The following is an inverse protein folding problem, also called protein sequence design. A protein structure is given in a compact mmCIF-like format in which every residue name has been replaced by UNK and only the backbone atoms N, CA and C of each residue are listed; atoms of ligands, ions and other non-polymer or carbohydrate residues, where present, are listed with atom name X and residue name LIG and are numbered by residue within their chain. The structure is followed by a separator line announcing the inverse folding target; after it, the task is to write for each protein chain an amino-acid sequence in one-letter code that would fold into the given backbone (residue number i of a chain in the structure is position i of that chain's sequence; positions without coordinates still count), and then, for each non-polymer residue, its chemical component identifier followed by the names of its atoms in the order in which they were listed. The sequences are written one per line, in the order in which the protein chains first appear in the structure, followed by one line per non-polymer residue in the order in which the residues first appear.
data_IF_032032506309
#
_entry.id   IF_032032506309
#
_cell.length_a   1.000
_cell.length_b   1.000
_cell.length_c   1.000
_cell.angle_alpha   90.00
_cell.angle_beta   90.00
_cell.angle_gamma   90.00
#
_symmetry.space_group_name_H-M   'P 1'
#
loop_
_entity.id
_entity.type
_entity.pdbx_description
1 polymer ?
#
# COMPACT_ATOMS: atom_id res chain seq x y z
N UNK A 1 9.26 -24.36 13.15
CA UNK A 1 8.06 -24.01 12.23
C UNK A 1 7.98 -22.31 12.82
N UNK A 2 9.00 -21.17 11.79
CA UNK A 2 8.86 -19.56 11.76
C UNK A 2 6.96 -19.34 11.19
N UNK A 3 6.57 -19.15 12.49
CA UNK A 3 5.66 -17.96 12.69
C UNK A 3 6.19 -16.90 12.15
N UNK A 4 5.04 -16.25 11.08
CA UNK A 4 5.40 -14.80 9.90
C UNK A 4 6.25 -14.05 11.20
N UNK A 5 7.20 -13.64 10.87
CA UNK A 5 7.71 -12.76 11.81
C UNK A 5 7.48 -11.53 11.27
N UNK A 6 5.91 -11.46 10.49
CA UNK A 6 5.65 -10.15 9.77
C UNK A 6 4.77 -9.91 11.55
N UNK A 7 5.97 -8.16 12.01
CA UNK A 7 5.33 -7.06 12.78
C UNK A 7 6.09 -7.69 14.05
N UNK A 8 7.31 -7.26 14.54
CA UNK A 8 7.95 -7.00 16.00
C UNK A 8 6.84 -6.37 16.71
N UNK A 9 5.97 -6.81 17.92
CA UNK A 9 5.62 -5.45 18.82
C UNK A 9 6.01 -4.40 19.18
N UNK A 10 6.10 -3.45 18.68
CA UNK A 10 6.01 -2.01 19.09
C UNK A 10 5.45 -1.54 20.34
N UNK A 11 5.56 -1.80 21.36
CA UNK A 11 4.46 -1.03 22.29
C UNK A 11 4.65 0.05 22.20
N UNK A 12 4.73 0.92 21.66
CA UNK A 12 4.37 2.53 20.94
C UNK A 12 4.18 2.38 19.56
N UNK A 13 3.14 1.48 18.93
CA UNK A 13 2.15 1.21 18.25
C UNK A 13 1.12 0.36 17.98
N UNK A 14 0.03 1.10 17.49
CA UNK A 14 -1.35 0.16 17.27
C UNK A 14 -1.63 0.29 15.89
N UNK A 15 -1.72 -1.25 15.39
CA UNK A 15 -1.94 -1.06 13.86
C UNK A 15 -3.21 -2.22 13.93
N UNK A 16 -4.63 -2.07 13.31
CA UNK A 16 -5.37 -2.40 13.22
C UNK A 16 -5.62 -2.82 11.54
N UNK A 17 -5.73 -4.51 11.12
CA UNK A 17 -6.35 -4.47 10.28
C UNK A 17 -7.53 -5.04 9.93
N UNK A 18 -8.47 -4.18 8.96
CA UNK A 18 -10.09 -4.78 8.76
C UNK A 18 -9.94 -5.90 7.58
N UNK A 19 -8.85 -6.73 7.12
CA UNK A 19 -8.89 -7.50 6.42
C UNK A 19 -7.12 -8.04 6.41
N UNK A 20 -7.41 -9.52 7.17
CA UNK A 20 -5.99 -9.65 7.29
C UNK A 20 -6.44 -11.49 6.71
N UNK A 21 -5.99 -11.69 5.48
CA UNK A 21 -5.73 -13.08 4.49
C UNK A 21 -4.90 -13.67 5.11
N UNK A 22 -5.28 -14.93 5.51
CA UNK A 22 -4.55 -16.07 6.16
C UNK A 22 -4.80 -17.81 5.61
N UNK A 23 -2.96 -18.18 5.71
CA UNK A 23 -3.96 -19.32 5.09
C UNK A 23 -3.83 -20.65 5.68
N UNK A 24 -4.94 -21.26 5.41
CA UNK A 24 -4.84 -22.61 6.36
C UNK A 24 -3.93 -23.21 6.36
N UNK A 25 -3.83 -23.89 8.08
CA UNK A 25 -2.81 -24.20 8.48
C UNK A 25 -2.81 -26.03 8.16
N UNK A 26 -4.52 -26.71 8.03
CA UNK A 26 -4.51 -28.27 8.29
C UNK A 26 -4.59 -28.41 6.24
N UNK A 27 -3.97 -27.86 5.39
CA UNK A 27 -3.70 -28.04 3.92
C UNK A 27 -2.19 -28.52 4.00
N UNK A 28 -1.98 -29.87 3.58
CA UNK A 28 -0.43 -30.21 3.09
C UNK A 28 -0.24 -30.01 1.48
N UNK A 29 0.34 -28.87 1.58
CA UNK A 29 0.56 -28.33 0.09
C UNK A 29 1.83 -29.20 -0.82
N UNK A 30 2.35 -30.12 -0.18
CA UNK A 30 2.97 -30.91 -0.93
C UNK A 30 2.45 -32.03 -2.16
N UNK A 31 1.14 -32.16 -1.05
CA UNK A 31 0.16 -33.14 -1.93
C UNK A 31 -1.01 -32.53 -2.57
N UNK A 32 -1.23 -31.39 -2.18
CA UNK A 32 -2.54 -30.72 -2.90
C UNK A 32 -2.43 -29.43 -3.90
N UNK A 33 -1.41 -28.81 -3.49
CA UNK A 33 -0.60 -27.31 -3.67
C UNK A 33 -1.17 -26.39 -3.15
N UNK A 34 -0.61 -24.93 -3.45
CA UNK A 34 -0.98 -23.83 -2.30
C UNK A 34 -2.24 -23.22 -2.99
N UNK A 35 -4.11 -23.67 -2.52
CA UNK A 35 -5.25 -23.62 -2.70
C UNK A 35 -5.92 -22.71 -1.43
N UNK A 36 -5.82 -21.46 -1.49
CA UNK A 36 -6.36 -20.90 -0.34
C UNK A 36 -7.15 -19.86 -1.20
N UNK A 37 -8.36 -20.08 -1.39
CA UNK A 37 -9.44 -19.30 -2.46
C UNK A 37 -9.66 -18.10 -1.37
N UNK A 38 -9.03 -17.09 -2.19
CA UNK A 38 -9.43 -15.53 -1.68
C UNK A 38 -10.85 -14.81 -2.19
N UNK A 39 -11.63 -13.84 -1.52
CA UNK A 39 -12.45 -12.98 -1.73
C UNK A 39 -12.93 -12.94 -3.07
N UNK A 40 -13.27 -12.60 -3.75
CA UNK A 40 -14.01 -11.81 -5.25
C UNK A 40 -14.07 -10.60 -5.14
N UNK A 41 -14.62 -9.92 -3.73
CA UNK A 41 -15.20 -8.65 -3.20
C UNK A 41 -14.49 -8.25 -1.63
N UNK A 42 -13.63 -7.22 -1.07
CA UNK A 42 -13.90 -6.69 -0.13
C UNK A 42 -13.94 -5.43 -0.14
N UNK A 43 -14.80 -4.96 1.03
CA UNK A 43 -14.80 -3.61 1.08
C UNK A 43 -14.90 -3.25 2.58
N UNK A 44 -14.09 -2.35 2.74
CA UNK A 44 -13.70 -1.33 4.05
C UNK A 44 -14.35 -0.26 3.79
N UNK A 45 -15.05 0.41 4.78
CA UNK A 45 -15.03 1.97 4.62
C UNK A 45 -15.15 2.63 6.20
N UNK A 46 -14.55 4.15 6.48
CA UNK A 46 -14.82 4.35 7.47
C UNK A 46 -13.98 4.43 8.61
N UNK A 47 -12.73 3.66 8.19
CA UNK A 47 -11.68 2.94 9.37
C UNK A 47 -11.26 4.51 9.52
N UNK A 48 -11.29 5.32 11.33
CA UNK A 48 -10.71 6.18 11.83
C UNK A 48 -9.92 5.63 13.16
N UNK A 49 -9.01 5.87 13.20
CA UNK A 49 -8.34 5.82 14.65
C UNK A 49 -8.87 7.02 15.46
N UNK A 50 -9.65 6.79 16.59
CA UNK A 50 -9.85 7.82 17.54
C UNK A 50 -9.13 7.85 18.86
N UNK A 51 -8.83 8.91 19.93
CA UNK A 51 -8.61 8.82 20.69
C UNK A 51 -6.96 8.28 21.16
N UNK A 52 -6.15 8.41 19.94
CA UNK A 52 -4.86 8.33 19.79
C UNK A 52 -3.65 9.37 20.64
N UNK A 53 -2.82 8.40 21.61
CA UNK A 53 -2.12 9.74 22.44
C UNK A 53 -1.40 10.28 21.62
N UNK A 54 -0.81 11.64 21.90
CA UNK A 54 -0.10 12.38 21.46
C UNK A 54 1.98 11.69 20.79
N UNK A 55 1.91 11.05 21.56
CA UNK A 55 2.90 10.01 21.80
C UNK A 55 2.97 8.98 20.76
N UNK A 56 2.08 8.76 19.72
CA UNK A 56 1.74 7.50 19.75
C UNK A 56 1.17 7.53 18.23
N UNK A 57 1.34 6.77 17.17
CA UNK A 57 0.57 6.52 15.73
C UNK A 57 -0.21 5.38 15.80
N UNK A 58 -1.36 5.20 15.13
CA UNK A 58 -2.44 4.48 14.76
C UNK A 58 -2.81 4.16 13.26
N UNK A 59 -2.22 3.36 12.76
CA UNK A 59 -1.91 2.68 11.65
C UNK A 59 -3.00 1.69 11.26
N UNK A 60 -4.39 2.60 10.45
CA UNK A 60 -5.56 1.99 9.66
C UNK A 60 -5.22 1.14 8.59
N UNK A 61 -5.12 -0.40 8.59
CA UNK A 61 -4.63 -1.22 7.48
C UNK A 61 -6.05 -1.69 7.01
N UNK A 62 -6.45 -1.31 5.70
CA UNK A 62 -7.70 -1.89 5.11
C UNK A 62 -7.67 -3.25 4.39
N UNK A 63 -5.96 -3.65 3.91
CA UNK A 63 -5.93 -5.13 3.46
C UNK A 63 -4.44 -5.33 3.53
N UNK A 64 -4.53 -6.81 4.32
CA UNK A 64 -2.90 -7.49 4.44
C UNK A 64 -2.94 -8.81 4.27
N UNK A 65 -1.86 -9.03 3.43
CA UNK A 65 -1.91 -10.54 3.03
C UNK A 65 -0.50 -11.19 3.24
N UNK A 66 -0.66 -12.34 3.27
CA UNK A 66 0.71 -13.18 3.81
C UNK A 66 1.67 -13.25 2.39
N UNK A 67 3.29 -13.27 2.89
CA UNK A 67 4.15 -12.87 1.60
C UNK A 67 4.59 -14.05 0.79
N UNK A 68 3.55 -14.68 0.73
CA UNK A 68 3.55 -15.96 -0.26
C UNK A 68 2.46 -16.46 -1.04
N UNK A 69 1.75 -15.16 -1.15
CA UNK A 69 0.81 -15.20 -1.60
C UNK A 69 0.92 -15.30 -3.54
N UNK A 70 2.20 -15.36 -3.58
CA UNK A 70 2.65 -15.72 -5.05
C UNK A 70 2.70 -17.11 -5.60
N UNK A 71 2.99 -17.58 -4.22
CA UNK A 71 2.78 -19.00 -4.37
C UNK A 71 1.00 -19.94 -5.12
N UNK A 72 0.31 -18.90 -4.57
CA UNK A 72 -1.50 -19.31 -4.80
C UNK A 72 -1.43 -19.09 -5.99
N UNK A 73 -0.85 -20.40 -6.80
CA UNK A 73 -1.44 -20.24 -8.20
C UNK A 73 -3.39 -20.34 -8.62
N UNK A 74 -4.10 -20.99 -7.36
CA UNK A 74 -5.35 -21.10 -7.43
C UNK A 74 -5.67 -20.33 -6.32
N UNK A 75 -5.62 -19.10 -6.34
CA UNK A 75 -5.79 -18.42 -4.92
C UNK A 75 -7.65 -17.74 -5.21
N UNK A 76 -8.27 -18.28 -6.62
CA UNK A 76 -9.60 -17.44 -6.68
C UNK A 76 -10.48 -18.21 -7.26
N UNK A 77 -11.57 -18.29 -7.05
CA UNK A 77 -12.99 -19.30 -7.74
C UNK A 77 -13.35 -18.64 -9.13
N UNK A 78 -12.90 -17.28 -9.70
CA UNK A 78 -13.15 -16.71 -10.44
C UNK A 78 -11.64 -16.49 -11.51
N UNK A 79 -12.33 -17.06 -12.88
CA UNK A 79 -10.63 -16.83 -13.56
C UNK A 79 -10.65 -15.31 -13.81
N UNK A 80 -9.55 -14.45 -14.20
CA UNK A 80 -9.03 -13.27 -14.62
C UNK A 80 -9.79 -13.18 -15.52
N UNK A 81 -10.37 -11.57 -15.25
CA UNK A 81 -11.12 -10.92 -16.56
C UNK A 81 -10.19 -9.96 -17.21
N UNK A 82 -10.83 -9.84 -18.29
CA UNK A 82 -9.58 -9.24 -19.30
C UNK A 82 -8.51 -7.92 -19.00
N UNK A 83 -8.64 -7.34 -18.09
CA UNK A 83 -8.03 -6.27 -17.47
C UNK A 83 -7.02 -7.19 -16.56
N UNK A 84 -6.79 -8.33 -16.00
CA UNK A 84 -5.82 -9.40 -15.80
C UNK A 84 -6.38 -9.45 -14.14
N UNK A 85 -7.53 -8.99 -13.76
CA UNK A 85 -8.22 -9.15 -12.09
C UNK A 85 -9.12 -9.87 -12.63
N UNK A 86 -9.32 -10.41 -10.98
CA UNK A 86 -10.41 -11.34 -10.70
C UNK A 86 -11.06 -11.16 -9.39
N UNK A 87 -10.60 -9.91 -8.94
CA UNK A 87 -11.41 -9.26 -7.60
C UNK A 87 -11.23 -8.58 -7.48
N UNK A 88 -11.86 -7.68 -6.56
CA UNK A 88 -12.21 -5.87 -6.42
C UNK A 88 -12.02 -5.59 -4.98
N UNK A 89 -11.03 -5.10 -3.94
CA UNK A 89 -11.01 -4.23 -3.07
C UNK A 89 -11.41 -2.86 -2.94
N UNK A 90 -12.01 -2.59 -2.60
CA UNK A 90 -12.53 -1.08 -2.24
C UNK A 90 -12.15 -0.69 -0.80
N UNK A 91 -10.97 0.13 -0.70
CA UNK A 91 -10.81 0.72 0.45
C UNK A 91 -11.53 2.33 0.69
N UNK A 92 -12.47 2.76 1.03
CA UNK A 92 -12.61 4.25 1.44
C UNK A 92 -12.79 4.57 2.81
N UNK A 93 -12.35 6.27 2.87
CA UNK A 93 -12.03 6.74 3.93
C UNK A 93 -11.38 6.08 5.41
N UNK A 94 -10.28 5.54 5.06
CA UNK A 94 -9.38 4.71 5.70
C UNK A 94 -8.69 6.16 6.41
N UNK A 95 -8.33 6.40 7.47
CA UNK A 95 -7.85 7.22 8.02
C UNK A 95 -6.75 6.96 9.22
N UNK A 96 -5.34 6.93 8.81
CA UNK A 96 -4.47 7.03 9.75
C UNK A 96 -4.04 8.31 10.91
N UNK A 97 -3.98 7.69 12.12
CA UNK A 97 -3.44 9.21 13.05
C UNK A 97 -1.93 8.84 12.66
N UNK A 98 -0.63 9.76 12.22
CA UNK A 98 0.42 9.76 12.61
C UNK A 98 0.70 11.00 13.23
N UNK A 99 1.05 10.79 14.50
CA UNK A 99 1.72 12.13 15.31
C UNK A 99 3.42 12.31 15.25
N UNK A 100 4.14 10.89 15.13
CA UNK A 100 5.46 10.70 15.10
C UNK A 100 5.60 10.51 13.51
N UNK A 101 5.97 11.41 12.62
CA UNK A 101 5.96 11.13 11.01
C UNK A 101 6.82 10.14 10.60
N UNK A 102 7.52 9.38 11.71
CA UNK A 102 8.70 8.55 11.13
C UNK A 102 8.04 6.92 11.69
N UNK A 103 8.09 6.26 10.49
CA UNK A 103 7.41 4.88 10.05
C UNK A 103 8.43 3.47 10.28
N UNK A 104 8.31 2.70 10.79
CA UNK A 104 9.00 1.49 11.27
C UNK A 104 9.38 0.62 9.34
N UNK A 105 8.71 0.90 8.61
CA UNK A 105 9.11 0.54 7.36
C UNK A 105 8.04 -0.03 7.07
N UNK A 106 7.82 -1.61 6.34
CA UNK A 106 6.43 -2.09 5.36
C UNK A 106 5.43 -2.81 6.43
N UNK A 107 5.81 -2.50 7.65
CA UNK A 107 4.68 -2.87 8.84
C UNK A 107 3.31 -1.86 8.80
N UNK A 108 3.51 -0.43 8.42
CA UNK A 108 2.68 0.45 8.41
C UNK A 108 2.30 0.72 7.02
N UNK A 109 1.31 0.04 6.03
CA UNK A 109 0.92 0.10 5.16
C UNK A 109 -0.93 0.07 5.51
N UNK A 110 -1.85 0.90 4.57
CA UNK A 110 -2.91 0.58 4.32
C UNK A 110 -3.27 -0.53 3.16
N UNK A 111 -2.24 -0.63 2.75
CA UNK A 111 -2.30 -1.95 1.76
C UNK A 111 -1.08 -2.79 2.18
N UNK A 112 -0.97 -4.09 2.63
CA UNK A 112 0.29 -4.50 2.73
C UNK A 112 -0.36 -5.99 2.33
N UNK A 113 0.84 -6.36 0.90
CA UNK A 113 0.81 -7.57 -0.13
C UNK A 113 2.83 -7.46 0.41
N UNK A 114 3.05 -7.86 1.17
CA UNK A 114 4.27 -8.07 1.21
C UNK A 114 5.21 -8.63 0.29
N UNK A 115 6.55 -8.80 0.25
CA UNK A 115 7.31 -9.49 -0.63
C UNK A 115 8.07 -9.32 -1.44
N UNK A 116 8.68 -10.28 -2.61
CA UNK A 116 9.37 -9.82 -3.51
C UNK A 116 9.12 -10.32 -4.91
N UNK A 117 9.12 -9.08 -6.09
CA UNK A 117 8.52 -9.73 -7.21
C UNK A 117 9.61 -10.66 -8.29
N UNK A 118 10.61 -11.08 -7.68
CA UNK A 118 11.67 -11.96 -7.96
C UNK A 118 11.34 -13.35 -7.55
N UNK A 119 10.40 -13.09 -6.09
CA UNK A 119 9.95 -14.81 -6.39
C UNK A 119 8.58 -14.98 -6.96
N UNK A 120 8.00 -14.47 -8.04
CA UNK A 120 6.97 -14.74 -9.13
C UNK A 120 7.40 -15.37 -10.03
N UNK A 121 6.64 -16.74 -9.95
CA UNK A 121 7.00 -17.81 -11.05
C UNK A 121 6.22 -17.52 -12.30
N UNK A 122 6.32 -18.64 -13.58
CA UNK A 122 5.66 -18.31 -14.60
C UNK A 122 3.85 -18.59 -14.58
N UNK A 123 4.25 -19.56 -13.10
CA UNK A 123 2.72 -20.55 -13.33
C UNK A 123 2.28 -19.46 -12.92
N UNK A 124 2.58 -18.59 -11.59
CA UNK A 124 1.84 -17.83 -10.97
C UNK A 124 0.87 -16.72 -11.42
N UNK A 125 2.21 -15.66 -12.65
CA UNK A 125 2.04 -15.03 -13.41
C UNK A 125 0.67 -15.36 -14.89
N UNK A 126 1.33 -16.83 -15.29
CA UNK A 126 0.02 -16.92 -16.32
C UNK A 126 -1.51 -17.98 -15.60
N UNK A 127 -1.22 -18.17 -14.33
CA UNK A 127 -2.57 -19.04 -13.79
C UNK A 127 -3.27 -17.76 -14.24
N UNK A 128 -4.97 -18.47 -14.70
CA UNK A 128 -5.48 -17.99 -14.76
C UNK A 128 -6.74 -17.44 -13.70
N UNK A 129 -6.34 -18.23 -12.57
CA UNK A 129 -6.96 -18.40 -11.49
C UNK A 129 -5.89 -18.12 -9.97
N UNK A 130 -5.19 -17.06 -10.65
CA UNK A 130 -4.24 -16.72 -9.28
C UNK A 130 -4.74 -15.60 -8.85
N UNK A 131 -5.15 -14.90 -7.54
CA UNK A 131 -5.36 -14.04 -7.04
C UNK A 131 -4.76 -12.51 -7.65
N UNK A 132 -5.27 -11.81 -8.07
CA UNK A 132 -4.78 -10.73 -8.58
C UNK A 132 -6.15 -9.45 -8.26
N UNK A 133 -6.19 -8.53 -7.13
CA UNK A 133 -7.20 -7.61 -7.29
C UNK A 133 -6.76 -6.63 -7.36
N UNK A 134 -8.05 -5.79 -7.75
CA UNK A 134 -7.96 -4.41 -8.34
C UNK A 134 -8.18 -3.31 -6.86
N UNK A 135 -7.57 -2.95 -6.65
CA UNK A 135 -7.69 -2.44 -5.20
C UNK A 135 -7.82 -0.89 -5.38
N UNK A 136 -9.24 -0.40 -5.30
CA UNK A 136 -9.64 1.24 -5.21
C UNK A 136 -9.33 1.54 -3.47
N UNK A 137 -8.53 2.82 -3.11
CA UNK A 137 -8.48 3.42 -2.34
C UNK A 137 -8.99 4.82 -2.93
N UNK A 138 -10.31 5.29 -2.28
CA UNK A 138 -10.45 6.32 -2.10
C UNK A 138 -10.84 7.25 -0.87
N UNK A 139 -10.70 8.51 -1.22
CA UNK A 139 -9.87 9.44 -0.22
C UNK A 139 -9.53 8.61 1.68
N UNK A 140 -8.19 7.59 1.52
CA UNK A 140 -7.87 7.27 2.01
C UNK A 140 -6.42 8.24 2.45
N UNK A 141 -5.99 8.63 4.00
CA UNK A 141 -5.14 9.24 4.39
C UNK A 141 -4.36 8.77 5.67
N UNK A 142 -2.89 8.74 5.56
CA UNK A 142 -1.99 8.57 4.76
C UNK A 142 -2.12 6.87 4.24
N UNK A 143 -2.44 7.08 2.89
CA UNK A 143 -1.97 6.19 1.65
C UNK A 143 -1.03 5.78 1.55
N UNK A 144 -0.63 4.33 2.58
CA UNK A 144 0.40 3.44 2.66
C UNK A 144 1.01 2.13 1.64
N UNK A 145 1.34 1.99 0.80
CA UNK A 145 1.22 1.18 -0.54
C UNK A 145 2.49 0.21 -0.08
N UNK A 146 2.51 -0.98 0.27
CA UNK A 146 3.35 -2.35 -0.32
C UNK A 146 2.63 -3.43 -0.90
N UNK A 147 3.11 -3.36 -2.17
CA UNK A 147 2.65 -4.60 -2.97
C UNK A 147 3.69 -5.25 -3.63
N UNK A 148 4.87 -5.22 -3.16
CA UNK A 148 6.22 -5.92 -3.61
C UNK A 148 5.83 -7.34 -3.85
N UNK A 149 4.81 -7.89 -3.40
CA UNK A 149 4.97 -9.40 -3.03
C UNK A 149 4.16 -10.50 -4.14
N UNK A 150 2.81 -9.39 -4.48
CA UNK A 150 1.58 -10.00 -5.07
C UNK A 150 1.29 -9.00 -6.31
N UNK A 151 1.26 -9.43 -7.06
CA UNK A 151 0.79 -8.79 -8.30
C UNK A 151 -0.62 -8.18 -7.79
N UNK A 152 -0.47 -6.61 -8.68
CA UNK A 152 -2.07 -6.25 -8.01
C UNK A 152 -2.40 -4.97 -9.12
N UNK A 153 -3.19 -4.53 -9.18
CA UNK A 153 -4.29 -3.22 -9.57
C UNK A 153 -4.33 -2.50 -8.72
N UNK A 154 -3.98 -1.19 -8.81
CA UNK A 154 -3.92 -0.12 -7.51
C UNK A 154 -5.01 1.36 -8.45
N UNK A 155 -5.89 1.70 -8.03
CA UNK A 155 -6.48 3.20 -8.27
C UNK A 155 -6.39 4.07 -6.86
N UNK A 156 -5.73 4.57 -6.97
CA UNK A 156 -5.76 5.75 -5.83
C UNK A 156 -6.44 6.90 -6.19
N UNK A 157 -7.55 7.27 -5.45
CA UNK A 157 -8.43 8.35 -6.01
C UNK A 157 -8.53 9.32 -4.18
N UNK A 158 -8.28 10.79 -4.52
CA UNK A 158 -8.18 11.26 -3.68
C UNK A 158 -6.81 11.04 -2.50
N UNK A 159 -7.40 11.89 -1.25
CA UNK A 159 -6.61 12.04 0.01
C UNK A 159 -5.04 11.80 -0.05
N UNK A 160 -3.94 11.50 0.17
CA UNK A 160 -2.64 11.93 0.84
C UNK A 160 -2.22 10.75 0.82
N UNK A 161 -0.74 10.22 -0.66
CA UNK A 161 -0.18 9.20 -0.47
C UNK A 161 1.20 9.44 0.09
N UNK A 162 1.43 8.42 1.10
CA UNK A 162 2.77 8.69 1.79
C UNK A 162 3.86 7.89 1.99
N UNK A 163 3.46 6.55 1.28
CA UNK A 163 4.33 5.42 0.71
C UNK A 163 3.85 4.92 -0.59
N UNK A 164 4.86 4.53 -1.44
CA UNK A 164 4.58 3.34 -2.81
C UNK A 164 5.54 2.73 -3.13
N UNK A 165 5.34 1.44 -2.58
CA UNK A 165 6.49 0.50 -2.96
C UNK A 165 5.39 -0.80 -4.12
N UNK A 166 6.07 -0.15 -5.14
CA UNK A 166 5.96 -1.01 -6.65
C UNK A 166 6.85 -1.78 -7.12
N UNK A 167 7.15 -2.62 -6.74
CA UNK A 167 8.61 -3.31 -6.95
C UNK A 167 8.56 -4.00 -8.19
N UNK A 168 7.56 -4.33 -8.90
CA UNK A 168 7.66 -4.19 -10.06
C UNK A 168 6.53 -3.55 -11.34
N UNK A 169 7.32 -3.79 -12.47
CA UNK A 169 6.50 -2.74 -13.62
C UNK A 169 5.02 -4.11 -13.89
N UNK A 170 4.97 -4.76 -13.58
CA UNK A 170 3.40 -6.09 -14.20
C UNK A 170 2.58 -5.45 -13.25
N UNK A 171 2.67 -5.00 -11.78
CA UNK A 171 1.76 -4.25 -10.99
C UNK A 171 1.23 -2.73 -11.66
N UNK A 172 0.08 -2.65 -11.81
CA UNK A 172 -0.16 -1.05 -12.29
C UNK A 172 -0.67 0.21 -11.39
N UNK A 173 -0.26 0.76 -10.74
CA UNK A 173 -0.60 1.55 -9.80
C UNK A 173 -0.62 3.17 -10.39
N UNK A 174 -1.99 3.84 -10.73
CA UNK A 174 -2.16 5.06 -10.93
C UNK A 174 -2.86 5.86 -9.43
N UNK A 175 -2.60 7.11 -9.31
CA UNK A 175 -3.46 8.23 -8.63
C UNK A 175 -3.96 9.10 -9.11
N UNK A 176 -4.77 9.49 -8.91
CA UNK A 176 -6.08 10.55 -9.54
C UNK A 176 -6.51 11.39 -7.85
N UNK A 177 -5.88 12.80 -8.14
CA UNK A 177 -6.17 13.98 -7.46
C UNK A 177 -6.01 13.47 -5.81
N UNK A 178 -5.09 12.63 -5.58
CA UNK A 178 -4.37 12.14 -3.92
C UNK A 178 -3.04 13.39 -4.10
N UNK A 179 -2.87 14.06 -3.02
CA UNK A 179 -1.88 14.53 -2.51
C UNK A 179 -0.62 13.36 -2.18
N UNK A 180 0.50 13.63 -2.14
CA UNK A 180 1.76 13.33 -2.48
C UNK A 180 2.54 13.81 -1.13
N UNK A 181 2.60 13.32 -0.09
CA UNK A 181 3.77 13.60 1.35
C UNK A 181 4.22 12.61 2.17
N UNK A 182 5.37 12.22 1.20
CA UNK A 182 5.81 10.84 2.02
C UNK A 182 6.38 11.14 3.39
N UNK A 183 5.98 9.80 3.99
CA UNK A 183 6.79 9.51 5.51
C UNK A 183 8.14 8.82 5.22
N UNK A 184 9.10 9.32 5.72
CA UNK A 184 10.02 8.15 6.14
C UNK A 184 10.08 7.20 7.54
N UNK A 185 10.97 6.25 6.71
CA UNK A 185 11.13 5.27 7.41
C UNK A 185 12.62 5.98 8.86
N UNK A 186 12.32 4.79 9.52
CA UNK A 186 13.34 5.12 10.75
C UNK A 186 14.58 5.52 10.45
N UNK A 187 15.14 5.39 9.44
CA UNK A 187 16.82 5.71 8.85
C UNK A 187 16.25 7.03 7.81
N UNK A 188 15.23 7.74 7.60
CA UNK A 188 15.00 8.74 6.71
C UNK A 188 14.83 8.54 5.89
N UNK A 189 14.80 7.49 5.43
CA UNK A 189 14.46 7.04 3.93
C UNK A 189 12.66 7.03 3.49
N UNK A 190 12.37 7.98 2.19
CA UNK A 190 11.48 7.58 1.53
C UNK A 190 11.52 6.83 0.70
N UNK A 191 10.37 6.12 0.23
CA UNK A 191 9.68 5.29 -0.85
C UNK A 191 8.66 5.62 -1.52
N UNK A 192 8.69 5.84 -2.72
CA UNK A 192 7.82 6.60 -3.69
C UNK A 192 8.51 5.77 -5.20
N UNK A 193 7.77 4.60 -5.32
CA UNK A 193 8.36 4.01 -6.95
C UNK A 193 7.63 4.15 -7.96
N UNK A 194 8.10 5.86 -8.74
CA UNK A 194 7.32 6.64 -9.59
C UNK A 194 6.92 5.93 -11.19
N UNK A 195 8.65 4.54 -11.45
CA UNK A 195 9.10 4.57 -12.39
C UNK A 195 8.19 3.50 -12.92
N UNK A 196 6.80 3.10 -11.99
CA UNK A 196 6.14 1.82 -12.04
C UNK A 196 4.66 2.37 -11.73
N UNK A 197 4.54 3.75 -11.88
CA UNK A 197 3.48 4.45 -11.52
C UNK A 197 3.24 5.77 -11.91
N UNK A 198 1.60 6.31 -12.34
CA UNK A 198 1.18 7.15 -12.84
C UNK A 198 0.82 8.02 -12.01
N UNK A 199 0.93 9.17 -11.79
CA UNK A 199 0.23 10.39 -10.96
C UNK A 199 -0.15 11.52 -11.88
N UNK A 200 -1.58 11.62 -11.46
CA UNK A 200 -2.57 12.62 -12.64
C UNK A 200 -3.68 13.44 -11.20
N UNK A 201 -3.27 14.92 -11.62
CA UNK A 201 -4.04 15.81 -11.15
C UNK A 201 -4.04 16.02 -9.24
N UNK A 202 -2.40 15.11 -8.92
CA UNK A 202 -1.82 15.00 -7.32
C UNK A 202 -0.85 16.43 -7.21
N UNK A 203 -1.45 17.28 -6.17
CA UNK A 203 0.04 17.71 -5.49
C UNK A 203 1.04 17.76 -4.48
N UNK A 204 2.04 17.80 -4.78
CA UNK A 204 3.37 17.52 -4.34
C UNK A 204 3.58 18.47 -2.74
N UNK A 205 3.96 17.98 -2.04
CA UNK A 205 4.24 18.83 -0.47
C UNK A 205 5.51 17.69 -0.79
N UNK A 206 6.35 19.05 -0.63
CA UNK A 206 7.87 18.62 -0.04
C UNK A 206 8.16 17.84 1.38
N UNK A 207 8.49 16.85 0.57
CA UNK A 207 8.96 15.98 1.95
C UNK A 207 9.28 16.50 3.14
N UNK A 208 9.17 15.72 4.80
CA UNK A 208 9.46 16.58 5.23
C UNK A 208 10.76 15.56 5.49
N UNK A 209 12.11 16.71 5.90
CA UNK A 209 13.44 16.86 6.01
C UNK A 209 14.21 16.25 4.97
N UNK A 210 14.20 17.00 3.51
CA UNK A 210 15.23 16.75 3.21
C UNK A 210 15.30 15.67 1.91
N UNK A 211 14.26 14.83 2.24
CA UNK A 211 14.27 13.96 1.49
C UNK A 211 14.07 13.89 -0.16
N UNK A 212 15.48 13.18 -0.67
CA UNK A 212 15.26 13.39 -2.12
C UNK A 212 14.50 11.79 -2.82
N UNK A 213 13.68 12.64 -4.16
CA UNK A 213 13.24 11.63 -5.20
C UNK A 213 13.94 11.29 -6.15
N UNK A 214 14.20 10.65 -6.97
CA UNK A 214 14.72 10.31 -7.98
C UNK A 214 14.03 10.12 -9.26
N UNK A 215 12.63 9.91 -8.90
CA UNK A 215 12.03 9.44 -10.52
C UNK A 215 11.58 10.93 -10.99
N UNK A 216 10.95 10.72 -12.30
CA UNK A 216 9.66 11.57 -13.09
C UNK A 216 8.65 11.09 -12.76
N UNK A 217 7.99 12.35 -12.69
CA UNK A 217 6.40 12.66 -12.49
C UNK A 217 5.94 12.99 -13.90
N UNK A 218 4.97 12.70 -14.14
CA UNK A 218 4.25 12.22 -15.66
C UNK A 218 2.63 13.11 -15.01
N UNK A 219 2.46 14.22 -14.98
CA UNK A 219 0.78 14.86 -15.14
C UNK A 219 0.96 16.73 -14.90
N UNK A 220 -0.35 17.20 -15.02
CA UNK A 220 -1.01 18.40 -15.32
C UNK A 220 -0.67 19.60 -14.10
N UNK A 221 -0.67 18.94 -12.96
CA UNK A 221 -0.63 19.53 -11.69
C UNK A 221 0.40 20.08 -10.82
N UNK A 222 1.72 19.63 -11.84
CA UNK A 222 2.67 19.34 -11.34
C UNK A 222 4.06 20.81 -11.24
N UNK A 223 3.42 21.78 -11.40
CA UNK A 223 4.58 23.36 -11.26
C UNK A 223 4.08 24.40 -10.41
N UNK A 224 3.31 23.95 -9.61
CA UNK A 224 2.32 25.19 -8.47
C UNK A 224 2.35 24.97 -6.81
N UNK A 225 3.61 24.50 -6.12
CA UNK A 225 3.58 24.70 -4.76
C UNK A 225 5.16 24.35 -4.13
N UNK A 226 6.09 24.86 -4.89
CA UNK A 226 7.00 25.34 -4.68
C UNK A 226 7.22 26.26 -3.67
N UNK A 227 6.04 27.46 -3.76
CA UNK A 227 6.30 28.81 -3.54
C UNK A 227 5.46 28.94 -1.99
N UNK A 228 5.87 29.10 -1.08
CA UNK A 228 5.17 29.79 0.68
C UNK A 228 4.14 30.62 0.38
N UNK A 229 3.68 31.63 -1.12
CA UNK A 229 2.09 32.47 -1.06
C UNK A 229 1.03 31.31 -1.13
N UNK A 230 1.44 30.01 -1.51
CA UNK A 230 0.06 29.40 -2.10
C UNK A 230 -0.16 28.30 -1.14
N UNK A 231 0.49 28.06 0.11
CA UNK A 231 0.39 27.21 0.97
C UNK A 231 0.31 27.78 2.41
N UNK A 232 -0.60 28.51 2.88
CA UNK A 232 -0.02 29.59 4.20
C UNK A 232 -0.26 28.56 5.75
N UNK A 233 -0.43 27.45 5.83
CA UNK A 233 -0.44 26.06 7.11
C UNK A 233 1.22 25.76 6.98
N UNK A 234 2.07 25.47 6.14
CA UNK A 234 3.01 24.91 6.69
C UNK A 234 4.17 25.36 7.63
N UNK A 235 4.75 25.76 8.59
CA UNK A 235 5.25 25.95 9.44
C UNK A 235 7.01 26.35 8.58
N UNK A 236 7.33 27.48 8.74
CA UNK A 236 8.22 28.11 7.91
C UNK A 236 9.85 27.34 8.38
N UNK A 237 9.58 26.65 9.27
CA UNK A 237 10.83 26.36 9.99
C UNK A 237 11.16 24.61 9.46
N UNK A 238 10.38 24.34 8.43
CA UNK A 238 11.20 23.06 7.58
C UNK A 238 12.15 23.82 6.31
N UNK A 239 12.31 24.76 6.01
CA UNK A 239 13.52 25.11 5.21
C UNK A 239 14.86 25.54 6.14
N UNK A 240 15.46 24.67 6.05
CA UNK A 240 17.16 24.80 6.42
C UNK A 240 17.97 24.10 5.06
#
# INVERSE_FOLDING_TARGET
MQGSTAFAADPNRFVFAAVRTVRSEKTDHTVTGYKTLLPEFIRVEGMTAINVPADKNAWMCGLMTSNDMHKNTVGSRVKKRADGTNADVVLRDIRSVVNNPVSDGSSNNTVAMAGTASWWTAEYLNSDYSWIPRIVMDNCAPAMIDITGSLAVVDIRGGCVARLQNGNTQSRVRINGADIQLIPDTSGNTAFDSANSVAIGSTWLNPASAAVYSGTLRGAANENRGDASNAPNIPSSVFI
#
